data_IF_250449234609
#
_entry.id   IF_250449234609
#
_cell.length_a   1.000
_cell.length_b   1.000
_cell.length_c   1.000
_cell.angle_alpha   90.00
_cell.angle_beta   90.00
_cell.angle_gamma   90.00
#
_symmetry.space_group_name_H-M   'P 1'
#
loop_
_entity.id
_entity.type
_entity.pdbx_description
1 polymer ?
#
# COMPACT_ATOMS: atom_id res chain seq x y z
N UNK A 1 20.75 4.95 19.63
CA UNK A 1 20.47 3.88 18.33
C UNK A 1 19.38 2.97 18.56
N UNK A 2 18.64 3.06 17.10
CA UNK A 2 17.29 2.51 17.58
C UNK A 2 17.94 0.96 17.38
N UNK A 3 17.42 0.13 17.88
CA UNK A 3 18.10 -1.24 18.02
C UNK A 3 17.16 -2.17 16.86
N UNK A 4 17.39 -2.25 15.72
CA UNK A 4 16.44 -2.94 14.42
C UNK A 4 17.08 -3.79 14.94
N UNK A 5 16.10 -5.01 15.62
CA UNK A 5 16.27 -6.32 15.57
C UNK A 5 17.25 -7.16 14.63
N UNK A 6 17.35 -8.44 14.75
CA UNK A 6 17.63 -9.29 13.59
C UNK A 6 16.47 -9.52 12.50
N UNK A 7 17.37 -8.96 11.75
CA UNK A 7 16.56 -8.97 10.13
C UNK A 7 15.60 -10.06 9.78
N UNK A 8 14.63 -10.08 9.47
CA UNK A 8 13.48 -10.89 9.18
C UNK A 8 14.66 -12.20 8.25
N UNK A 9 14.72 -13.02 9.09
CA UNK A 9 15.46 -14.62 8.02
C UNK A 9 15.04 -14.62 6.73
N UNK A 10 13.98 -14.16 6.47
CA UNK A 10 13.80 -14.40 4.74
C UNK A 10 14.07 -13.08 3.89
N UNK A 11 14.71 -12.38 4.62
CA UNK A 11 15.59 -11.24 3.86
C UNK A 11 16.36 -11.61 2.79
N UNK A 12 16.71 -12.63 3.21
CA UNK A 12 17.72 -13.46 1.97
C UNK A 12 17.53 -14.10 0.76
N UNK A 13 16.72 -14.73 1.51
CA UNK A 13 15.66 -15.39 0.17
C UNK A 13 14.92 -14.98 -0.60
N UNK A 14 14.08 -13.77 -0.01
CA UNK A 14 13.57 -12.17 -0.54
C UNK A 14 14.54 -11.59 -1.19
N UNK A 15 15.27 -11.34 -0.88
CA UNK A 15 16.28 -10.72 -2.28
C UNK A 15 16.71 -11.34 -3.17
N UNK A 16 16.70 -12.31 -3.32
CA UNK A 16 17.34 -13.86 -4.20
C UNK A 16 16.50 -13.86 -4.96
N UNK A 17 15.13 -13.80 -4.53
CA UNK A 17 13.80 -14.37 -5.45
C UNK A 17 13.52 -12.85 -6.38
N UNK A 18 14.00 -11.77 -5.77
CA UNK A 18 13.61 -10.12 -6.53
C UNK A 18 14.58 -10.22 -7.35
N UNK A 19 16.40 -10.66 -7.12
CA UNK A 19 17.01 -10.59 -8.26
C UNK A 19 16.86 -11.36 -9.59
N UNK A 20 16.07 -12.75 -9.00
CA UNK A 20 16.14 -13.63 -10.28
C UNK A 20 14.56 -13.28 -11.00
N UNK A 21 14.27 -12.20 -10.89
CA UNK A 21 12.56 -11.37 -11.52
C UNK A 21 13.26 -10.51 -11.66
N UNK A 22 14.43 -9.65 -11.55
CA UNK A 22 14.58 -8.33 -11.95
C UNK A 22 14.61 -7.73 -13.27
N UNK A 23 14.51 -8.69 -13.71
CA UNK A 23 14.10 -8.67 -15.27
C UNK A 23 12.72 -8.67 -15.86
N UNK A 24 11.63 -9.08 -14.64
CA UNK A 24 10.58 -9.48 -14.90
C UNK A 24 9.76 -8.19 -14.83
N UNK A 25 10.05 -7.24 -13.63
CA UNK A 25 9.91 -6.21 -12.98
C UNK A 25 9.85 -4.96 -14.14
N UNK A 26 9.42 -4.71 -14.25
CA UNK A 26 9.39 -3.07 -15.27
C UNK A 26 8.78 -1.68 -14.50
N UNK A 27 9.58 -0.69 -14.37
CA UNK A 27 9.41 0.58 -13.98
C UNK A 27 8.02 0.98 -13.83
N UNK A 28 7.03 1.07 -13.02
CA UNK A 28 5.77 1.97 -13.12
C UNK A 28 5.32 2.87 -13.55
N UNK A 29 6.30 4.42 -13.22
CA UNK A 29 6.16 5.40 -13.35
C UNK A 29 6.81 5.56 -14.27
N UNK A 30 8.13 5.10 -14.26
CA UNK A 30 9.13 5.91 -15.50
C UNK A 30 9.34 4.83 -16.97
N UNK A 31 8.50 4.51 -16.98
CA UNK A 31 7.93 3.08 -18.38
C UNK A 31 7.28 4.06 -19.53
N UNK A 32 7.94 4.64 -20.56
CA UNK A 32 7.34 4.87 -21.60
C UNK A 32 6.27 4.36 -22.33
N UNK A 33 5.77 3.09 -21.71
CA UNK A 33 4.98 2.20 -22.12
C UNK A 33 3.44 2.46 -21.87
N UNK A 34 4.05 3.06 -20.74
CA UNK A 34 2.82 3.27 -19.57
C UNK A 34 2.43 4.63 -19.74
N UNK A 35 1.11 5.05 -19.93
CA UNK A 35 0.90 6.61 -20.18
C UNK A 35 0.83 7.44 -18.78
N UNK A 36 2.01 7.44 -18.23
CA UNK A 36 1.97 8.37 -16.86
C UNK A 36 3.02 9.34 -17.51
N UNK A 37 2.65 10.75 -18.20
CA UNK A 37 3.55 11.43 -18.53
C UNK A 37 3.91 12.11 -17.00
N UNK A 38 3.45 12.31 -15.86
CA UNK A 38 4.34 12.55 -14.50
C UNK A 38 4.10 12.08 -13.65
N UNK A 39 5.13 12.24 -12.54
CA UNK A 39 4.10 11.35 -11.14
C UNK A 39 4.39 12.68 -9.96
N UNK A 40 3.61 12.61 -9.15
CA UNK A 40 4.45 13.44 -7.80
C UNK A 40 4.19 12.76 -6.39
N UNK A 41 5.19 12.91 -5.87
CA UNK A 41 5.20 12.28 -4.44
C UNK A 41 4.30 13.28 -3.70
N UNK A 42 3.32 12.91 -2.82
CA UNK A 42 2.20 13.52 -1.25
C UNK A 42 3.35 13.31 -0.34
N UNK A 43 3.76 14.27 0.41
CA UNK A 43 3.78 13.76 1.66
C UNK A 43 2.45 14.22 2.76
N UNK A 44 2.14 13.71 2.97
CA UNK A 44 1.01 13.02 4.08
C UNK A 44 1.55 13.04 5.55
N UNK A 45 3.18 13.26 5.35
CA UNK A 45 3.47 13.66 6.77
C UNK A 45 3.97 14.79 7.37
N UNK A 46 5.04 15.14 8.52
CA UNK A 46 5.43 16.49 9.43
C UNK A 46 6.40 16.67 7.78
N UNK A 47 6.74 17.99 7.54
CA UNK A 47 7.35 18.85 5.91
C UNK A 47 8.79 18.71 6.88
N UNK A 48 9.42 18.14 7.78
CA UNK A 48 10.98 17.82 8.02
C UNK A 48 10.91 15.75 8.38
N UNK A 49 10.97 15.00 7.43
CA UNK A 49 11.37 14.04 7.34
C UNK A 49 12.83 13.77 7.11
N UNK A 50 13.36 13.00 7.69
CA UNK A 50 15.08 13.08 7.98
C UNK A 50 15.29 12.56 6.20
N UNK A 51 16.19 12.82 5.52
CA UNK A 51 16.67 12.52 4.49
C UNK A 51 16.71 11.31 3.70
N UNK A 52 15.74 10.93 3.39
CA UNK A 52 15.93 9.81 2.00
C UNK A 52 14.83 10.89 0.93
N UNK A 53 15.40 10.81 0.23
CA UNK A 53 14.99 11.36 -1.63
C UNK A 53 15.10 13.66 -0.86
N UNK A 54 15.87 14.21 -0.75
CA UNK A 54 16.40 15.37 -1.04
C UNK A 54 15.77 15.77 -2.56
N UNK A 55 14.32 16.42 -3.30
CA UNK A 55 14.66 17.64 -3.73
C UNK A 55 13.36 18.62 -3.96
N UNK A 56 13.02 19.30 -3.46
CA UNK A 56 12.45 20.74 -3.92
C UNK A 56 11.05 20.70 -4.15
N UNK A 57 10.44 21.37 -2.60
CA UNK A 57 9.34 21.14 -3.17
C UNK A 57 9.12 22.84 -2.26
N UNK A 58 8.32 24.08 -3.00
CA UNK A 58 7.85 25.02 -2.31
C UNK A 58 6.67 25.44 -3.45
N UNK A 59 5.45 24.57 -2.40
CA UNK A 59 4.09 24.81 -2.79
C UNK A 59 3.34 24.35 -1.94
N UNK A 60 2.13 24.45 -1.24
CA UNK A 60 1.00 23.34 -1.05
C UNK A 60 0.55 22.27 -2.32
N UNK A 61 -0.05 21.32 -2.17
CA UNK A 61 -0.31 20.66 -3.13
C UNK A 61 -2.50 21.31 -3.17
N UNK A 62 -2.71 22.59 -4.19
CA UNK A 62 -3.67 22.29 -4.53
C UNK A 62 -4.31 20.85 -5.39
N UNK A 63 -4.91 20.54 -5.14
CA UNK A 63 -5.32 19.03 -6.12
C UNK A 63 -5.97 19.95 -7.60
N UNK A 64 -4.66 19.62 -8.26
CA UNK A 64 -5.02 19.70 -9.54
C UNK A 64 -6.58 19.91 -10.08
N UNK A 65 -6.93 20.79 -10.73
CA UNK A 65 -8.80 20.56 -11.42
C UNK A 65 -8.32 20.36 -12.94
N UNK A 66 -7.22 20.13 -13.56
CA UNK A 66 -6.97 20.18 -14.95
C UNK A 66 -6.97 18.53 -15.15
N UNK A 67 -8.02 18.59 -15.71
CA UNK A 67 -8.03 17.28 -16.74
C UNK A 67 -7.46 16.61 -17.33
N UNK A 68 -6.56 17.59 -17.60
CA UNK A 68 -5.45 16.96 -18.99
C UNK A 68 -4.19 16.69 -18.90
N UNK A 69 -3.68 16.43 -17.79
CA UNK A 69 -2.59 15.25 -17.48
C UNK A 69 -2.70 14.19 -16.66
N UNK A 70 -2.04 12.91 -17.39
CA UNK A 70 -1.85 12.02 -16.28
C UNK A 70 -1.09 11.46 -14.86
N UNK A 71 -1.56 12.91 -14.33
CA UNK A 71 -0.78 13.20 -12.86
C UNK A 71 -0.82 11.54 -11.75
N UNK A 72 0.48 11.17 -11.15
CA UNK A 72 -0.05 10.07 -10.56
C UNK A 72 0.33 10.67 -9.06
N UNK A 73 -0.25 10.61 -8.42
CA UNK A 73 0.13 10.93 -6.92
C UNK A 73 0.26 9.91 -6.19
N UNK A 74 1.63 10.07 -5.49
CA UNK A 74 2.59 8.55 -4.98
C UNK A 74 2.42 9.07 -3.26
N UNK A 75 2.26 8.65 -2.40
CA UNK A 75 2.21 7.99 -1.52
C UNK A 75 3.21 6.67 -0.47
N UNK A 76 4.25 7.38 0.10
CA UNK A 76 5.58 6.43 0.15
C UNK A 76 5.10 5.73 1.08
N UNK A 77 6.13 4.24 1.02
CA UNK A 77 6.12 2.90 2.38
C UNK A 77 7.22 3.43 3.20
N UNK A 78 6.87 3.33 4.47
CA UNK A 78 7.78 3.80 5.31
C UNK A 78 7.58 5.33 5.74
N UNK A 79 7.19 6.04 5.13
CA UNK A 79 5.63 7.41 5.62
C UNK A 79 5.85 8.04 6.80
N UNK A 80 6.45 8.20 7.98
CA UNK A 80 5.14 8.61 9.01
C UNK A 80 4.16 10.00 8.59
N UNK A 81 2.77 9.27 8.83
CA UNK A 81 2.24 10.25 8.43
C UNK A 81 0.92 10.76 9.73
N UNK A 82 1.34 12.12 9.75
CA UNK A 82 0.13 12.82 10.66
C UNK A 82 -0.95 12.78 10.69
N UNK A 83 -1.57 12.38 9.29
CA UNK A 83 -3.12 12.16 9.03
C UNK A 83 -3.77 11.30 9.78
N UNK A 84 -2.71 10.39 10.11
CA UNK A 84 -3.40 9.20 10.42
C UNK A 84 -3.94 9.52 11.78
N UNK A 85 -3.35 10.55 12.47
CA UNK A 85 -4.12 11.01 13.78
C UNK A 85 -5.69 11.39 13.67
N UNK A 86 -6.07 11.56 12.83
CA UNK A 86 -7.57 12.44 12.63
C UNK A 86 -8.39 10.97 12.71
N UNK A 87 -7.67 9.63 12.56
CA UNK A 87 -8.76 8.56 12.44
C UNK A 87 -8.11 7.46 14.08
N UNK A 88 -10.10 7.61 14.85
CA UNK A 88 -9.85 6.54 15.76
C UNK A 88 -9.30 5.44 15.50
N UNK A 89 -9.01 4.67 14.65
CA UNK A 89 -8.17 3.13 14.65
C UNK A 89 -6.73 3.46 14.13
N UNK A 90 -6.37 4.10 13.94
CA UNK A 90 -4.61 4.60 14.26
C UNK A 90 -4.08 5.41 15.43
N UNK A 91 -5.49 5.60 16.32
CA UNK A 91 -5.22 6.14 17.28
C UNK A 91 -4.80 5.28 18.60
N UNK A 92 -3.73 5.09 19.69
CA UNK A 92 -3.38 4.37 20.40
C UNK A 92 -4.02 4.55 21.28
N UNK A 93 -5.50 5.24 21.63
CA UNK A 93 -6.04 5.75 22.82
C UNK A 93 -6.87 5.20 23.15
N UNK A 94 -6.99 4.11 24.14
CA UNK A 94 -7.81 3.19 24.15
C UNK A 94 -8.18 4.39 25.54
N UNK A 95 -9.30 4.72 25.49
CA UNK A 95 -10.27 5.72 26.76
C UNK A 95 -9.43 4.91 28.48
N UNK A 96 -8.97 3.91 28.79
CA UNK A 96 -8.81 3.81 30.13
C UNK A 96 -7.46 3.11 30.22
N UNK A 97 -6.47 3.64 29.40
CA UNK A 97 -4.84 4.23 29.04
C UNK A 97 -3.97 3.60 30.35
N UNK A 98 -4.17 3.88 31.77
CA UNK A 98 -3.71 3.74 32.87
C UNK A 98 -3.54 2.48 33.14
N UNK A 99 -4.48 1.14 32.50
CA UNK A 99 -3.85 0.14 33.11
C UNK A 99 -3.18 -0.80 31.96
N UNK A 100 -3.03 -0.10 30.66
CA UNK A 100 -2.45 -0.54 29.54
C UNK A 100 -0.66 -0.17 29.89
N UNK A 101 -0.78 1.06 30.01
CA UNK A 101 0.77 1.30 30.21
C UNK A 101 1.43 0.75 31.44
N UNK A 102 1.07 -0.01 32.11
CA UNK A 102 2.03 -0.31 33.07
C UNK A 102 2.30 -2.23 32.42
N UNK A 103 1.66 -2.53 31.38
CA UNK A 103 2.03 -3.84 30.82
C UNK A 103 2.69 -3.92 29.54
N UNK A 104 3.16 -2.89 28.85
CA UNK A 104 3.12 -2.29 27.60
C UNK A 104 3.70 -1.94 26.70
N UNK A 105 4.59 -0.78 27.24
CA UNK A 105 5.02 1.03 27.11
C UNK A 105 5.29 1.11 25.64
N UNK A 106 5.13 -0.16 24.79
CA UNK A 106 5.70 0.19 22.78
C UNK A 106 3.79 0.40 22.76
N UNK A 107 2.86 -0.19 23.56
CA UNK A 107 1.37 -0.20 23.10
C UNK A 107 0.92 1.35 22.92
N UNK A 108 1.70 2.09 23.81
CA UNK A 108 1.50 3.68 23.31
C UNK A 108 1.62 4.49 22.08
N UNK A 109 2.50 4.13 21.05
CA UNK A 109 2.58 4.43 20.15
C UNK A 109 1.53 4.15 18.85
N UNK A 110 1.21 5.64 18.28
CA UNK A 110 0.54 5.46 17.29
C UNK A 110 0.85 4.87 15.85
N UNK A 111 -0.62 4.38 15.69
CA UNK A 111 0.04 3.99 14.14
C UNK A 111 0.01 4.85 12.76
N UNK A 112 1.60 5.52 13.08
CA UNK A 112 1.82 6.27 12.12
C UNK A 112 2.72 6.32 10.67
N UNK A 113 3.09 4.97 10.79
CA UNK A 113 3.85 4.85 9.69
C UNK A 113 3.37 3.95 8.45
N UNK A 114 2.86 4.72 7.08
CA UNK A 114 2.58 4.05 6.22
C UNK A 114 3.49 2.43 5.72
N UNK A 115 3.10 1.68 5.47
CA UNK A 115 3.34 0.41 5.17
C UNK A 115 2.76 -0.27 3.98
N UNK A 116 2.62 0.44 3.02
CA UNK A 116 2.29 0.23 2.13
C UNK A 116 2.97 1.21 0.83
N UNK A 117 2.37 1.24 -0.85
CA UNK A 117 2.44 2.09 -1.42
C UNK A 117 1.07 2.64 -2.45
N UNK A 118 1.07 3.90 -1.91
CA UNK A 118 -0.39 4.57 -2.70
C UNK A 118 -0.17 5.12 -4.16
N UNK A 119 -1.07 4.62 -5.11
CA UNK A 119 -0.84 5.60 -6.32
C UNK A 119 -2.68 6.05 -6.45
N UNK A 120 -2.45 7.35 -5.95
CA UNK A 120 -3.86 8.33 -6.34
C UNK A 120 -4.30 8.13 -7.89
N UNK A 121 -5.07 7.49 -8.41
CA UNK A 121 -5.33 7.13 -9.55
C UNK A 121 -7.77 7.45 -9.59
N UNK A 122 -7.48 7.70 -10.84
CA UNK A 122 -9.25 7.90 -10.93
C UNK A 122 -9.75 7.04 -10.48
N UNK A 123 -11.26 6.91 -10.02
CA UNK A 123 -12.21 5.82 -9.70
C UNK A 123 -12.57 5.40 -11.33
N UNK A 124 -12.30 3.73 -10.80
CA UNK A 124 -12.89 3.24 -11.43
C UNK A 124 -11.15 2.83 -12.97
N UNK A 125 -10.06 3.11 -12.19
CA UNK A 125 -8.84 2.52 -12.93
C UNK A 125 -9.03 1.21 -12.47
N UNK A 126 -8.26 0.38 -13.76
CA UNK A 126 -7.92 -0.88 -13.20
C UNK A 126 -6.57 -1.25 -12.73
N UNK A 127 -7.12 -2.31 -11.91
CA UNK A 127 -6.03 -2.52 -11.22
C UNK A 127 -5.57 -4.10 -11.56
N UNK A 128 -4.13 -4.29 -11.33
CA UNK A 128 -3.73 -5.55 -12.30
C UNK A 128 -2.62 -6.09 -11.32
N UNK A 129 -2.96 -7.58 -11.23
CA UNK A 129 -1.76 -8.49 -10.28
C UNK A 129 -0.88 -7.66 -10.37
N UNK A 130 0.41 -8.08 -9.66
CA UNK A 130 1.83 -7.86 -9.93
C UNK A 130 2.59 -8.79 -9.95
N UNK A 131 1.62 -10.07 -9.40
CA UNK A 131 2.70 -11.57 -10.04
C UNK A 131 1.26 -12.75 -10.27
N UNK A 132 1.77 -13.53 -10.78
CA UNK A 132 0.41 -14.86 -10.76
C UNK A 132 0.11 -14.78 -9.13
N UNK A 133 -1.15 -15.21 -8.67
CA UNK A 133 -1.65 -15.66 -7.45
C UNK A 133 -3.25 -16.01 -7.24
N UNK A 134 -3.29 -16.97 -6.17
CA UNK A 134 -4.66 -17.28 -5.84
C UNK A 134 -5.10 -16.12 -4.99
N UNK A 135 -6.55 -15.48 -5.10
CA UNK A 135 -7.64 -15.03 -4.44
C UNK A 135 -7.49 -15.31 -2.99
N UNK A 136 -6.63 -15.44 -1.86
CA UNK A 136 -7.04 -16.07 -0.44
C UNK A 136 -8.00 -14.83 0.48
N UNK A 137 -8.14 -14.14 0.59
CA UNK A 137 -8.88 -13.44 1.22
C UNK A 137 -9.28 -11.72 0.42
N UNK A 138 -10.59 -11.65 1.24
CA UNK A 138 -11.47 -10.40 0.36
C UNK A 138 -12.42 -9.99 1.51
N UNK A 139 -12.59 -8.58 1.40
CA UNK A 139 -13.87 -8.10 2.36
C UNK A 139 -13.76 -6.66 1.86
N UNK A 140 -14.79 -5.86 2.89
CA UNK A 140 -14.90 -4.71 3.16
C UNK A 140 -14.94 -4.07 4.01
N UNK A 141 -13.61 -3.25 4.46
CA UNK A 141 -13.04 -2.51 5.27
C UNK A 141 -13.41 -1.09 5.81
N UNK A 142 -15.09 -1.02 5.54
CA UNK A 142 -15.96 0.31 5.57
C UNK A 142 -15.86 1.35 6.54
N UNK A 143 -14.54 1.14 7.10
CA UNK A 143 -14.07 2.19 8.39
C UNK A 143 -13.55 3.05 7.39
N UNK A 144 -14.40 4.54 8.06
CA UNK A 144 -13.39 5.84 7.53
C UNK A 144 -11.86 6.06 7.72
N UNK A 145 -11.67 6.18 6.53
CA UNK A 145 -9.88 6.11 6.37
C UNK A 145 -9.74 4.60 6.27
N UNK A 146 -9.89 3.97 6.60
CA UNK A 146 -9.86 2.14 6.21
C UNK A 146 -9.47 1.94 4.90
N UNK A 147 -9.23 0.57 4.63
CA UNK A 147 -9.10 0.64 3.06
C UNK A 147 -9.62 0.36 2.45
N UNK A 148 -11.22 0.01 2.25
CA UNK A 148 -12.53 -0.12 1.63
C UNK A 148 -12.44 -1.56 1.48
N UNK A 149 -13.27 -1.59 -0.05
CA UNK A 149 -12.86 -3.01 -0.72
C UNK A 149 -11.36 -3.70 -0.45
N UNK A 150 -11.36 -4.72 -0.06
CA UNK A 150 -9.73 -5.32 0.06
C UNK A 150 -10.19 -6.63 -0.70
N UNK A 151 -8.56 -7.07 -1.35
CA UNK A 151 -8.18 -8.17 -2.16
C UNK A 151 -7.13 -8.59 -1.81
N UNK A 152 -6.41 -9.92 -1.27
CA UNK A 152 -5.39 -10.37 -1.52
C UNK A 152 -5.29 -11.42 -2.27
N UNK A 153 -3.81 -11.63 -2.69
CA UNK A 153 -3.47 -12.49 -3.13
C UNK A 153 -2.37 -12.92 -2.83
N UNK A 154 -2.40 -14.26 -2.45
CA UNK A 154 -1.34 -15.36 -1.96
C UNK A 154 -0.42 -15.52 -3.04
N UNK A 155 0.65 -15.71 -3.51
CA UNK A 155 2.01 -15.57 -4.42
C UNK A 155 2.99 -17.59 -4.17
N UNK A 156 2.77 -17.86 -4.74
CA UNK A 156 3.96 -19.36 -4.69
C UNK A 156 5.54 -18.31 -5.23
N UNK A 157 5.83 -19.45 -3.94
CA UNK A 157 7.35 -18.60 -3.96
C UNK A 157 8.06 -20.20 -4.87
N UNK A 158 8.92 -19.91 -6.04
CA UNK A 158 9.61 -21.22 -6.83
C UNK A 158 10.38 -22.37 -5.53
N UNK A 159 10.52 -23.11 -5.39
CA UNK A 159 10.76 -24.12 -4.18
C UNK A 159 12.71 -23.76 -4.35
N UNK A 160 13.09 -23.18 -5.38
CA UNK A 160 14.69 -22.80 -5.51
C UNK A 160 15.09 -21.99 -4.43
N UNK A 161 14.02 -20.67 -4.22
CA UNK A 161 14.66 -19.67 -3.14
C UNK A 161 14.17 -19.92 -1.27
N UNK A 162 12.92 -20.28 -1.44
CA UNK A 162 12.69 -21.30 -0.69
C UNK A 162 11.47 -22.19 -0.35
N UNK A 163 11.38 -22.83 0.49
CA UNK A 163 10.19 -24.07 0.47
C UNK A 163 9.75 -23.92 1.15
N UNK A 164 8.01 -24.34 0.96
CA UNK A 164 6.66 -23.86 1.79
C UNK A 164 6.81 -22.37 2.25
N UNK A 165 6.93 -21.12 1.46
CA UNK A 165 6.72 -20.03 1.99
C UNK A 165 5.24 -19.27 0.63
N UNK A 166 4.60 -18.57 0.84
CA UNK A 166 4.24 -17.44 0.31
C UNK A 166 4.13 -16.04 0.28
N UNK A 167 4.25 -15.51 -0.54
CA UNK A 167 4.70 -13.73 -0.22
C UNK A 167 2.32 -13.62 -0.52
N UNK A 168 2.67 -12.31 0.10
CA UNK A 168 1.01 -11.61 -0.39
C UNK A 168 1.47 -10.41 -1.09
N UNK A 169 0.64 -9.98 -1.14
CA UNK A 169 -0.02 -8.75 -2.09
C UNK A 169 -1.55 -8.17 -1.57
N UNK A 170 -1.37 -6.72 -0.86
CA UNK A 170 -2.64 -6.37 -0.76
C UNK A 170 -3.19 -5.36 -1.54
N UNK A 171 -4.41 -5.26 -2.04
CA UNK A 171 -5.24 -4.17 -3.09
C UNK A 171 -6.22 -3.59 -2.05
N UNK A 172 -6.29 -2.25 -1.73
CA UNK A 172 -7.28 -1.92 -1.42
C UNK A 172 -7.72 -0.66 -2.08
N UNK A 173 -8.83 0.00 -1.23
CA UNK A 173 -9.34 1.70 -2.28
C UNK A 173 -9.90 0.74 -3.27
N UNK A 174 -10.12 -0.48 -3.57
CA UNK A 174 -11.07 -0.71 -4.56
C UNK A 174 -12.49 -0.38 -4.65
N UNK A 175 -13.31 -0.57 -5.79
CA UNK A 175 -14.62 -0.63 -6.09
C UNK A 175 -15.49 -1.89 -5.16
N UNK A 176 -16.53 -1.48 -4.57
CA UNK A 176 -17.48 -3.01 -4.10
C UNK A 176 -18.16 -3.54 -5.04
N UNK A 177 -17.70 -3.70 -6.32
CA UNK A 177 -18.14 -3.96 -7.61
C UNK A 177 -17.24 -5.57 -7.65
N UNK A 178 -15.72 -5.20 -7.32
CA UNK A 178 -14.46 -6.07 -7.34
C UNK A 178 -14.72 -7.44 -6.32
N UNK A 179 -15.57 -7.10 -5.17
CA UNK A 179 -15.76 -8.26 -4.46
C UNK A 179 -16.97 -9.38 -4.72
N UNK A 180 -17.47 -9.12 -5.81
CA UNK A 180 -18.44 -9.38 -6.39
C UNK A 180 -18.17 -10.36 -7.95
N UNK A 181 -16.94 -9.81 -8.58
CA UNK A 181 -16.39 -10.36 -9.94
C UNK A 181 -15.49 -11.25 -8.87
N UNK A 182 -14.66 -11.61 -7.71
CA UNK A 182 -13.90 -12.40 -7.61
C UNK A 182 -14.58 -13.36 -6.46
N UNK A 183 -13.64 -14.49 -6.60
CA UNK A 183 -14.06 -15.50 -5.50
C UNK A 183 -12.63 -16.17 -4.54
N UNK A 184 -12.78 -16.27 -3.51
CA UNK A 184 -11.76 -16.86 -2.82
C UNK A 184 -11.38 -18.01 -3.22
N UNK A 185 -9.99 -18.48 -3.77
CA UNK A 185 -9.63 -19.58 -4.59
C UNK A 185 -8.90 -19.35 -5.65
N UNK A 186 -9.50 -18.32 -6.71
CA UNK A 186 -9.82 -18.14 -8.09
C UNK A 186 -8.38 -17.54 -8.09
N UNK A 187 -7.90 -18.21 -9.36
CA UNK A 187 -6.04 -17.70 -9.60
C UNK A 187 -6.29 -16.25 -10.43
N UNK A 188 -5.45 -15.45 -10.05
CA UNK A 188 -5.49 -14.50 -10.91
C UNK A 188 -3.75 -14.22 -11.74
N UNK A 189 -3.60 -14.21 -12.92
CA UNK A 189 -2.41 -14.16 -13.25
C UNK A 189 -1.54 -12.74 -13.47
N UNK A 190 -0.66 -12.85 -13.51
CA UNK A 190 0.29 -11.29 -13.62
C UNK A 190 -0.06 -10.90 -14.28
N UNK A 191 -0.22 -9.20 -14.65
CA UNK A 191 -0.93 -8.64 -14.93
C UNK A 191 -2.28 -8.53 -15.82
N UNK A 192 -3.16 -9.36 -15.22
CA UNK A 192 -4.43 -9.96 -15.58
C UNK A 192 -5.24 -8.65 -14.23
N UNK A 193 -6.80 -8.21 -14.31
CA UNK A 193 -7.21 -7.26 -13.44
C UNK A 193 -7.49 -8.00 -12.19
N UNK A 194 -7.27 -7.21 -11.19
CA UNK A 194 -7.54 -7.42 -10.16
C UNK A 194 -8.73 -7.14 -9.14
N UNK A 195 -9.69 -5.89 -9.75
CA UNK A 195 -10.76 -5.08 -9.66
C UNK A 195 -10.52 -3.81 -10.49
N UNK A 196 -10.93 -2.49 -9.95
CA UNK A 196 -11.42 -1.03 -10.26
C UNK A 196 -11.33 -0.07 -8.56
N UNK A 197 -10.26 0.51 -8.91
CA UNK A 197 -10.32 2.01 -8.03
C UNK A 197 -11.86 2.16 -7.53
N UNK A 198 -11.92 2.34 -6.25
CA UNK A 198 -13.28 2.15 -5.70
C UNK A 198 -13.48 3.86 -5.93
N UNK A 199 -14.43 4.81 -5.63
CA UNK A 199 -14.97 6.16 -5.24
C UNK A 199 -14.94 6.70 -4.34
N UNK A 200 -14.75 7.93 -3.77
CA UNK A 200 -14.52 8.21 -2.32
C UNK A 200 -15.16 7.92 -1.02
N UNK A 201 -16.60 7.48 -1.72
CA UNK A 201 -17.39 7.07 -0.66
C UNK A 201 -17.33 5.34 -0.40
N UNK A 202 -16.92 4.27 -1.08
CA UNK A 202 -16.16 3.20 -1.23
C UNK A 202 -14.87 3.17 -0.54
N UNK A 203 -13.93 4.01 -1.03
CA UNK A 203 -12.32 3.55 -1.26
C UNK A 203 -11.87 3.88 0.60
N UNK A 204 -12.88 4.46 1.58
CA UNK A 204 -12.25 4.79 2.84
C UNK A 204 -12.35 5.77 3.23
N UNK A 205 -12.81 6.87 1.99
CA UNK A 205 -12.63 8.60 2.34
C UNK A 205 -11.38 8.84 1.44
N UNK A 206 -10.06 8.48 0.58
CA UNK A 206 -9.28 8.82 0.24
C UNK A 206 -9.45 9.32 -1.41
#
# INVERSE_FOLDING_TARGET
ALNFGTPCPLELPFRKYCAALSNRFQFVLDNPQNRVESHKVIQLGPWKQPPYVEKSWNSKPELSSDKEQHVIEVGQYGEVRDVYEEYPQFSSLDKDSWKTQQKHPAALRSRNVHLGLDLSVEAGCKVLAVMDGDVCAMWNDSVCGGFGPVVILRHEIPQEFESKKHWFSLYGHLSSETLQELKIGMKIRAGCQVGHIGNVLENGGW
#
